data_IF_837352236937
#
_entry.id   IF_837352236937
#
_cell.length_a   1.000
_cell.length_b   1.000
_cell.length_c   1.000
_cell.angle_alpha   90.00
_cell.angle_beta   90.00
_cell.angle_gamma   90.00
#
_symmetry.space_group_name_H-M   'P 1'
#
loop_
_entity.id
_entity.type
_entity.pdbx_description
1 polymer ?
#
# COMPACT_ATOMS: atom_id res chain seq x y z
N UNK A 1 -11.92 -13.07 -8.44
CA UNK A 1 -11.44 -11.44 -8.69
C UNK A 1 -11.98 -10.75 -8.27
N UNK A 2 -11.44 -9.71 -8.39
CA UNK A 2 -11.65 -8.43 -8.05
C UNK A 2 -11.71 -7.88 -9.39
N UNK A 3 -12.68 -7.97 -10.07
CA UNK A 3 -13.03 -7.02 -11.48
C UNK A 3 -13.53 -5.77 -11.46
N UNK A 4 -12.53 -4.92 -11.03
CA UNK A 4 -12.34 -3.62 -10.90
C UNK A 4 -13.24 -2.83 -12.07
N UNK A 5 -14.24 -2.57 -12.18
CA UNK A 5 -14.69 -1.79 -13.67
C UNK A 5 -13.89 -1.06 -13.88
N UNK A 6 -13.26 -0.10 -14.95
CA UNK A 6 -12.62 1.02 -15.30
C UNK A 6 -13.32 1.79 -15.32
N UNK A 7 -14.92 1.78 -15.57
CA UNK A 7 -15.79 2.75 -16.03
C UNK A 7 -16.65 3.24 -14.71
N UNK A 8 -16.40 2.65 -13.24
CA UNK A 8 -17.00 3.30 -12.41
C UNK A 8 -15.85 4.32 -11.54
N UNK A 9 -16.25 5.72 -11.40
CA UNK A 9 -15.33 6.34 -10.93
C UNK A 9 -14.84 5.86 -9.37
N UNK A 10 -13.17 5.57 -9.54
CA UNK A 10 -12.80 5.64 -7.76
C UNK A 10 -13.16 6.62 -7.05
N UNK A 11 -12.62 6.45 -5.78
CA UNK A 11 -12.94 7.93 -4.84
C UNK A 11 -11.61 8.40 -4.90
N UNK A 12 -10.90 9.53 -5.04
CA UNK A 12 -9.59 9.92 -4.72
C UNK A 12 -9.17 10.19 -3.44
N UNK A 13 -8.22 9.71 -2.85
CA UNK A 13 -7.39 9.84 -1.48
C UNK A 13 -6.39 10.87 -2.14
N UNK A 14 -6.82 12.01 -1.94
CA UNK A 14 -5.46 12.80 -2.01
C UNK A 14 -4.84 13.41 -0.80
N UNK A 15 -5.49 13.05 0.35
CA UNK A 15 -5.37 14.05 1.20
C UNK A 15 -4.06 13.10 2.23
N UNK A 16 -2.82 13.03 2.57
CA UNK A 16 -2.06 12.43 3.43
C UNK A 16 -2.34 11.37 4.67
N UNK A 17 -3.16 12.67 5.12
CA UNK A 17 -3.78 11.91 6.58
C UNK A 17 -5.20 11.08 6.12
N UNK A 18 -5.80 11.60 5.22
CA UNK A 18 -6.41 9.92 4.66
C UNK A 18 -5.80 8.13 4.42
N UNK A 19 -4.72 9.00 3.90
CA UNK A 19 -3.78 7.74 3.22
C UNK A 19 -3.57 7.13 4.56
N UNK A 20 -2.93 8.03 5.38
CA UNK A 20 -2.45 7.48 6.52
C UNK A 20 -3.44 6.72 7.01
N UNK A 21 -4.49 6.87 7.28
CA UNK A 21 -5.61 6.70 8.51
C UNK A 21 -5.92 5.20 7.86
N UNK A 22 -6.43 5.23 5.86
CA UNK A 22 -6.23 3.96 5.51
C UNK A 22 -5.17 2.83 5.32
N UNK A 23 -3.48 3.41 5.23
CA UNK A 23 -3.31 2.15 5.54
C UNK A 23 -3.26 1.43 7.24
N UNK A 24 -3.47 2.50 8.20
CA UNK A 24 -3.00 2.29 9.73
C UNK A 24 -4.71 0.66 9.87
N UNK A 25 -5.68 1.63 9.29
CA UNK A 25 -6.89 0.53 8.90
C UNK A 25 -6.70 -0.54 8.48
N UNK A 26 -6.35 -0.68 7.50
CA UNK A 26 -5.74 -1.79 6.18
C UNK A 26 -4.53 -2.73 7.05
N UNK A 27 -3.68 -2.33 8.31
CA UNK A 27 -2.61 -2.98 8.65
C UNK A 27 -3.07 -3.29 10.01
N UNK A 28 -3.53 -2.58 10.75
CA UNK A 28 -4.30 -3.43 11.95
C UNK A 28 -5.26 -5.06 11.30
N UNK A 29 -5.33 -5.06 10.28
CA UNK A 29 -6.53 -6.39 9.93
C UNK A 29 -5.11 -7.67 9.70
N UNK A 30 -4.17 -7.32 9.61
CA UNK A 30 -2.96 -8.28 9.70
C UNK A 30 -2.57 -8.35 7.82
N UNK A 31 -3.14 -7.43 7.45
CA UNK A 31 -2.54 -6.95 5.82
C UNK A 31 -0.95 -6.71 5.55
N UNK A 32 -0.16 -7.81 5.30
CA UNK A 32 1.23 -7.79 4.46
C UNK A 32 1.19 -6.08 4.01
N UNK A 33 2.25 -5.61 4.11
CA UNK A 33 2.81 -4.02 3.41
C UNK A 33 2.22 -4.16 1.71
N UNK A 34 2.44 -5.16 0.64
CA UNK A 34 2.09 -5.58 -0.34
C UNK A 34 0.47 -5.27 -0.83
N UNK A 35 0.08 -6.09 0.74
CA UNK A 35 -1.54 -6.17 0.41
C UNK A 35 -1.83 -4.91 0.84
N UNK A 36 -1.78 -3.93 2.11
CA UNK A 36 -1.98 -2.66 2.00
C UNK A 36 -2.14 -1.85 0.83
N UNK A 37 -1.13 -1.84 -0.01
CA UNK A 37 -0.85 -1.38 -1.42
C UNK A 37 -1.88 -1.62 -1.96
N UNK A 38 -1.86 -3.10 -2.42
CA UNK A 38 -2.55 -3.88 -3.62
C UNK A 38 -4.25 -3.26 -3.11
N UNK A 39 -4.61 -2.96 -1.55
CA UNK A 39 -6.26 -2.85 -1.75
C UNK A 39 -6.23 -1.43 -1.44
N UNK A 40 -5.18 -0.47 -1.48
CA UNK A 40 -5.60 1.06 -1.69
C UNK A 40 -5.22 1.10 -3.26
N UNK A 41 -4.86 0.95 -4.11
CA UNK A 41 -4.73 0.68 -5.72
C UNK A 41 -5.83 0.00 -6.31
N UNK A 42 -6.59 -0.80 -5.87
CA UNK A 42 -7.38 -1.52 -6.11
C UNK A 42 -9.05 -0.62 -6.28
N UNK A 43 -8.93 -0.13 -4.66
CA UNK A 43 -10.21 0.61 -4.14
C UNK A 43 -9.89 2.06 -4.66
N UNK A 44 -9.24 3.21 -4.53
CA UNK A 44 -8.85 3.84 -4.43
C UNK A 44 -7.77 4.43 -5.20
N UNK A 45 -8.37 6.07 -6.47
CA UNK A 45 -6.96 6.61 -6.70
C UNK A 45 -5.97 6.93 -5.79
N UNK A 46 -4.78 7.09 -5.03
CA UNK A 46 -3.94 7.22 -4.29
C UNK A 46 -2.49 8.33 -5.23
N UNK A 47 -2.17 9.13 -4.54
CA UNK A 47 -0.69 9.49 -4.61
C UNK A 47 -0.10 9.04 -4.40
N UNK A 48 0.76 8.07 -4.79
CA UNK A 48 2.07 7.27 -4.88
C UNK A 48 2.89 7.84 -3.93
N UNK A 49 3.96 9.03 -4.29
CA UNK A 49 4.54 9.02 -3.53
C UNK A 49 3.86 9.81 -1.74
N UNK A 50 2.72 9.74 -1.75
CA UNK A 50 2.03 10.05 -0.32
C UNK A 50 1.95 8.79 0.49
N UNK A 51 1.82 7.96 -0.31
CA UNK A 51 1.34 6.26 0.01
C UNK A 51 2.87 5.95 0.68
N UNK A 52 4.13 5.98 0.20
CA UNK A 52 5.31 5.80 -0.02
C UNK A 52 5.65 5.96 1.15
N UNK A 53 5.15 7.75 1.40
CA UNK A 53 5.60 8.30 2.73
C UNK A 53 5.31 7.43 4.01
N UNK A 54 4.26 6.89 3.65
CA UNK A 54 3.40 6.30 5.14
C UNK A 54 3.22 4.76 5.46
N UNK A 55 3.38 4.09 3.90
CA UNK A 55 3.83 2.63 4.28
C UNK A 55 5.07 2.37 4.97
N UNK A 56 4.78 0.86 5.70
CA UNK A 56 6.01 0.52 6.34
C UNK A 56 7.35 0.02 5.19
N UNK A 57 8.41 0.46 5.86
CA UNK A 57 9.48 0.13 4.59
C UNK A 57 9.85 -1.52 4.69
N UNK A 58 9.32 -2.02 4.06
CA UNK A 58 10.19 -3.88 3.90
C UNK A 58 10.98 -3.58 3.05
N UNK A 59 12.27 -3.22 3.51
CA UNK A 59 13.69 -3.51 3.02
C UNK A 59 13.82 -5.56 2.97
N UNK A 60 13.55 -5.66 1.93
CA UNK A 60 13.90 -6.86 1.60
C UNK A 60 15.62 -7.25 2.34
N UNK A 61 15.85 -8.06 3.06
CA UNK A 61 17.32 -8.58 3.39
C UNK A 61 17.97 -9.02 2.43
N UNK A 62 18.82 -7.95 2.19
CA UNK A 62 19.94 -7.93 1.16
C UNK A 62 20.32 -9.75 0.74
N UNK A 63 20.11 -10.48 0.45
CA UNK A 63 20.50 -11.30 -0.45
C UNK A 63 22.19 -11.65 -0.58
N UNK A 64 23.07 -10.79 -0.87
CA UNK A 64 24.10 -10.84 -1.07
C UNK A 64 25.33 -10.93 -0.19
N UNK A 65 24.50 -9.97 1.64
CA UNK A 65 25.18 -10.34 2.63
C UNK A 65 25.36 -11.77 3.31
N UNK A 66 24.73 -12.78 2.57
CA UNK A 66 24.12 -14.26 3.08
C UNK A 66 25.89 -14.98 3.40
N UNK A 67 26.76 -14.61 2.10
CA UNK A 67 28.08 -15.10 2.67
C UNK A 67 29.11 -14.74 2.45
N UNK A 68 29.11 -15.22 4.09
CA UNK A 68 30.81 -14.70 4.79
C UNK A 68 30.46 -15.68 5.94
N UNK A 69 30.56 -16.92 5.88
CA UNK A 69 31.21 -17.56 6.88
C UNK A 69 32.93 -17.91 6.68
#
# INVERSE_FOLDING_TARGET
MPNADPFLPRPTLLSPHHIASAVDRLGAQGASPSEVWRLLTDHFTVDLDAVAAVLPRSEPEPHWLQTRR
#
